data_IF_172057484131
#
_entry.id   IF_172057484131
#
_cell.length_a   1.000
_cell.length_b   1.000
_cell.length_c   1.000
_cell.angle_alpha   90.00
_cell.angle_beta   90.00
_cell.angle_gamma   90.00
#
_symmetry.space_group_name_H-M   'P 1'
#
loop_
_entity.id
_entity.type
_entity.pdbx_description
1 polymer ?
#
# COMPACT_ATOMS: atom_id res chain seq x y z
N UNK A 1 20.12 -20.78 -7.57
CA UNK A 1 19.18 -21.13 -8.10
C UNK A 1 18.99 -20.60 -9.25
N UNK A 2 18.33 -21.52 -9.88
CA UNK A 2 18.49 -21.23 -11.79
C UNK A 2 17.28 -20.40 -12.13
N UNK A 3 17.24 -19.59 -13.06
CA UNK A 3 16.60 -18.22 -13.25
C UNK A 3 15.33 -18.99 -13.17
N UNK A 4 15.31 -19.72 -14.53
CA UNK A 4 13.73 -20.11 -14.71
C UNK A 4 13.11 -21.22 -14.07
N UNK A 5 13.54 -21.13 -12.43
CA UNK A 5 12.53 -22.29 -11.91
C UNK A 5 12.85 -21.00 -10.61
N UNK A 6 12.75 -19.71 -10.79
CA UNK A 6 12.85 -18.65 -9.27
C UNK A 6 11.59 -18.61 -8.85
N UNK A 7 10.24 -18.60 -9.69
CA UNK A 7 8.74 -18.29 -9.28
C UNK A 7 8.30 -19.33 -8.86
N UNK A 8 8.70 -20.66 -9.07
CA UNK A 8 8.60 -21.78 -8.29
C UNK A 8 9.32 -21.81 -6.64
N UNK A 9 10.33 -21.11 -6.79
CA UNK A 9 11.24 -21.35 -5.70
C UNK A 9 10.73 -20.13 -4.49
N UNK A 10 10.67 -18.80 -4.99
CA UNK A 10 9.65 -17.60 -4.23
C UNK A 10 8.57 -17.96 -3.69
N UNK A 11 7.53 -18.93 -4.61
CA UNK A 11 6.83 -19.43 -3.66
C UNK A 11 6.74 -20.59 -2.56
N UNK A 12 7.43 -21.65 -3.01
CA UNK A 12 8.15 -22.60 -1.81
C UNK A 12 8.22 -21.50 -0.54
N UNK A 13 9.07 -20.23 -0.87
CA UNK A 13 9.68 -19.44 0.40
C UNK A 13 8.65 -18.59 1.16
N UNK A 14 7.59 -18.00 0.10
CA UNK A 14 6.10 -17.32 1.00
C UNK A 14 5.64 -18.63 1.80
N UNK A 15 5.35 -19.52 0.86
CA UNK A 15 4.76 -20.73 1.78
C UNK A 15 5.17 -20.95 3.55
N UNK A 16 6.66 -21.36 3.27
CA UNK A 16 7.44 -21.68 4.67
C UNK A 16 7.20 -20.23 5.33
N UNK A 17 7.33 -19.33 4.90
CA UNK A 17 7.31 -18.14 5.80
C UNK A 17 5.70 -17.63 6.65
N UNK A 18 4.52 -18.16 5.56
CA UNK A 18 3.56 -18.24 6.14
C UNK A 18 3.33 -19.22 6.92
N UNK A 19 3.21 -20.39 6.85
CA UNK A 19 3.21 -21.54 7.33
C UNK A 19 3.90 -21.25 8.86
N UNK A 20 5.00 -20.49 9.09
CA UNK A 20 5.62 -20.48 10.05
C UNK A 20 5.36 -19.59 11.00
N UNK A 21 4.77 -18.42 10.52
CA UNK A 21 3.65 -17.68 11.47
C UNK A 21 2.30 -17.44 11.70
N UNK A 22 1.51 -18.88 11.13
CA UNK A 22 0.49 -18.78 11.70
C UNK A 22 -0.17 -19.08 12.73
N UNK A 23 -1.27 -18.78 13.15
CA UNK A 23 -1.67 -18.30 15.02
C UNK A 23 -2.96 -19.02 14.82
N UNK A 24 -3.22 -20.00 15.31
CA UNK A 24 -5.14 -20.43 14.94
C UNK A 24 -5.04 -20.89 13.48
N UNK A 25 -4.57 -21.11 12.58
CA UNK A 25 -5.09 -21.15 11.15
C UNK A 25 -5.02 -20.13 10.84
N UNK A 26 -4.28 -18.86 11.38
CA UNK A 26 -4.48 -17.44 10.37
C UNK A 26 -3.52 -17.18 10.62
N UNK A 27 -2.97 -16.00 9.52
CA UNK A 27 -1.56 -15.70 8.64
C UNK A 27 -1.91 -13.86 9.74
N UNK A 28 -1.13 -13.26 10.61
CA UNK A 28 -0.88 -12.52 11.70
C UNK A 28 0.29 -12.29 12.41
N UNK A 29 1.26 -11.75 11.18
CA UNK A 29 2.65 -11.08 11.63
C UNK A 29 2.25 -9.55 11.47
N UNK A 30 2.07 -8.62 13.15
CA UNK A 30 1.66 -7.87 13.50
C UNK A 30 3.56 -7.52 14.20
N UNK A 31 4.08 -6.28 13.51
CA UNK A 31 4.93 -5.55 14.32
C UNK A 31 4.92 -6.11 15.97
N UNK A 32 6.45 -6.48 16.17
CA UNK A 32 7.33 -6.72 17.34
C UNK A 32 6.78 -7.98 18.09
N UNK A 33 5.79 -8.58 17.16
CA UNK A 33 5.62 -10.38 18.08
C UNK A 33 6.42 -11.35 17.71
N UNK A 34 5.86 -11.98 17.98
CA UNK A 34 6.36 -13.69 18.02
C UNK A 34 6.73 -13.96 16.48
N UNK A 35 5.71 -13.54 15.97
CA UNK A 35 5.26 -13.94 14.74
C UNK A 35 6.11 -12.75 13.85
N UNK A 36 6.83 -11.70 14.00
CA UNK A 36 7.25 -11.01 13.26
C UNK A 36 8.89 -11.29 13.66
N UNK A 37 9.46 -11.73 14.90
CA UNK A 37 10.82 -12.02 15.09
C UNK A 37 10.64 -13.35 14.53
N UNK A 38 10.06 -14.60 14.17
CA UNK A 38 10.13 -15.62 13.07
C UNK A 38 10.35 -15.07 11.95
N UNK A 39 9.56 -14.71 11.52
CA UNK A 39 9.26 -14.54 9.99
C UNK A 39 10.82 -13.67 9.70
N UNK A 40 11.18 -12.68 10.66
CA UNK A 40 12.78 -11.78 10.64
C UNK A 40 14.17 -12.86 10.44
N UNK A 41 13.79 -13.89 11.34
CA UNK A 41 14.62 -15.14 11.20
C UNK A 41 14.70 -16.03 10.17
N UNK A 42 13.87 -16.07 9.70
CA UNK A 42 13.80 -17.03 8.23
C UNK A 42 14.29 -15.78 7.09
N UNK A 43 14.48 -14.65 7.11
CA UNK A 43 14.46 -14.05 6.38
C UNK A 43 16.41 -13.25 6.22
N UNK A 44 16.46 -13.78 7.88
CA UNK A 44 17.56 -13.59 8.40
C UNK A 44 18.39 -15.41 7.37
N UNK A 45 18.04 -16.06 7.63
CA UNK A 45 18.19 -17.47 7.28
C UNK A 45 18.82 -17.05 5.53
N UNK A 46 17.94 -16.70 4.90
CA UNK A 46 17.85 -17.04 3.66
C UNK A 46 18.76 -15.64 3.02
N UNK A 47 18.77 -14.33 3.18
CA UNK A 47 19.54 -13.62 3.09
C UNK A 47 21.54 -13.88 3.24
N UNK A 48 21.41 -14.79 4.75
CA UNK A 48 22.83 -15.30 4.97
C UNK A 48 23.15 -17.01 3.92
N UNK A 49 22.57 -17.62 3.80
CA UNK A 49 22.22 -18.49 2.71
C UNK A 49 22.53 -18.03 1.51
N UNK A 50 21.94 -17.21 1.03
CA UNK A 50 22.58 -16.66 -0.54
C UNK A 50 23.63 -15.18 -0.41
N UNK A 51 24.04 -15.71 0.56
CA UNK A 51 25.54 -14.79 1.29
C UNK A 51 25.55 -13.55 0.91
N UNK A 52 24.55 -13.07 1.00
CA UNK A 52 24.53 -11.88 1.21
C UNK A 52 24.76 -11.29 2.52
N UNK A 53 24.91 -9.95 3.00
CA UNK A 53 25.33 -8.92 4.06
C UNK A 53 23.67 -8.73 4.98
N UNK A 54 23.92 -9.69 5.81
CA UNK A 54 22.34 -9.44 6.86
C UNK A 54 22.86 -8.02 7.62
N UNK A 55 21.86 -6.96 7.82
CA UNK A 55 21.61 -6.28 8.75
C UNK A 55 19.97 -5.59 9.42
N UNK A 56 20.24 -5.71 10.53
CA UNK A 56 18.91 -5.10 11.16
C UNK A 56 18.89 -3.80 11.28
N UNK A 57 18.09 -2.84 11.78
CA UNK A 57 18.31 -1.37 12.04
C UNK A 57 17.67 -0.91 13.18
N UNK A 58 17.28 0.29 14.01
CA UNK A 58 16.84 0.03 15.53
C UNK A 58 15.48 0.34 15.49
N UNK A 59 14.61 0.90 14.04
CA UNK A 59 13.46 0.33 14.17
C UNK A 59 12.92 -1.00 13.30
N UNK A 60 13.71 -2.11 13.53
CA UNK A 60 13.07 -3.54 12.78
C UNK A 60 13.48 -4.30 11.61
N UNK A 61 14.01 -3.07 11.11
CA UNK A 61 13.91 -3.35 9.31
C UNK A 61 14.88 -3.96 9.23
N UNK A 62 14.48 -5.25 7.97
CA UNK A 62 16.12 -6.29 8.30
C UNK A 62 16.53 -5.79 6.32
N UNK A 63 17.48 -6.38 6.62
CA UNK A 63 18.42 -6.04 5.03
C UNK A 63 19.05 -7.09 4.86
N UNK A 64 19.30 -7.23 3.04
CA UNK A 64 19.87 -8.28 3.03
C UNK A 64 20.76 -7.27 1.63
N UNK A 65 22.10 -7.20 1.73
CA UNK A 65 22.98 -6.58 1.05
C UNK A 65 23.95 -7.46 0.19
N UNK A 66 24.06 -6.55 -1.03
CA UNK A 66 24.83 -7.19 -1.98
C UNK A 66 26.04 -5.46 -2.40
N UNK A 67 27.22 -5.69 -1.71
CA UNK A 67 28.02 -4.70 -2.32
C UNK A 67 28.77 -4.63 -3.28
N UNK A 68 28.23 -3.17 -3.66
CA UNK A 68 29.02 -2.16 -5.14
C UNK A 68 30.22 -2.10 -5.11
N UNK A 69 30.72 -1.10 -5.85
CA UNK A 69 32.16 -0.54 -6.00
C UNK A 69 32.29 0.71 -5.31
N UNK A 70 31.04 1.15 -5.63
CA UNK A 70 30.97 2.74 -5.59
C UNK A 70 30.09 3.24 -4.55
N UNK A 71 30.13 4.13 -3.75
CA UNK A 71 29.63 4.66 -2.72
C UNK A 71 27.64 4.81 -3.70
N UNK A 72 26.44 4.46 -2.20
CA UNK A 72 25.48 4.53 -2.91
C UNK A 72 24.60 3.73 -2.67
N UNK A 73 23.30 3.19 -2.64
CA UNK A 73 22.15 2.66 -2.59
C UNK A 73 21.09 2.23 -3.81
N UNK A 74 20.90 1.30 -4.33
CA UNK A 74 19.88 1.04 -4.57
C UNK A 74 18.94 0.08 -3.80
N UNK A 75 17.97 0.37 -3.79
CA UNK A 75 17.21 -0.50 -2.37
C UNK A 75 15.79 -1.02 -3.02
N UNK A 76 15.19 -2.14 -2.80
CA UNK A 76 14.27 -2.60 -3.05
C UNK A 76 13.70 -3.68 -1.78
N UNK A 77 12.43 -4.39 -1.95
CA UNK A 77 11.59 -4.85 -0.88
C UNK A 77 10.80 -4.38 -1.16
N UNK A 78 9.94 -4.20 0.46
CA UNK A 78 8.34 -3.89 0.70
C UNK A 78 8.53 -4.62 2.69
N UNK A 79 7.24 -4.95 3.02
CA UNK A 79 7.10 -5.05 4.15
C UNK A 79 6.89 -6.70 4.48
N UNK A 80 7.25 -6.93 6.06
CA UNK A 80 6.86 -8.63 6.07
C UNK A 80 5.14 -8.64 7.34
N UNK A 81 4.99 -7.23 7.52
CA UNK A 81 3.55 -7.41 9.12
C UNK A 81 2.68 -7.82 8.03
N UNK A 82 1.35 -8.49 8.48
CA UNK A 82 0.20 -8.09 7.99
C UNK A 82 -1.16 -8.02 8.55
N UNK A 83 -2.09 -7.73 7.36
CA UNK A 83 -3.32 -7.51 8.59
C UNK A 83 -3.54 -8.60 9.04
N UNK A 84 -4.33 -8.51 9.93
CA UNK A 84 -5.20 -9.67 10.84
C UNK A 84 -5.69 -10.73 9.47
N UNK A 85 -5.58 -12.34 9.74
CA UNK A 85 -5.96 -13.17 8.51
C UNK A 85 -5.80 -12.89 7.09
N UNK A 86 -5.04 -11.88 6.84
CA UNK A 86 -3.97 -11.77 5.52
C UNK A 86 -3.39 -12.75 4.91
N UNK A 87 -3.34 -12.59 3.46
CA UNK A 87 -2.85 -13.18 2.95
C UNK A 87 -1.11 -13.54 2.85
N UNK A 88 -0.64 -14.27 1.99
CA UNK A 88 0.72 -15.01 2.27
C UNK A 88 1.65 -14.39 1.43
N UNK A 89 1.43 -12.91 0.04
CA UNK A 89 2.09 -12.52 -0.66
C UNK A 89 1.72 -10.88 -0.60
N UNK A 90 0.99 -10.24 0.08
CA UNK A 90 0.85 -8.67 0.35
C UNK A 90 2.37 -8.20 1.04
N UNK A 91 2.59 -7.38 0.59
CA UNK A 91 4.12 -6.83 1.25
C UNK A 91 5.52 -8.18 1.32
N UNK A 92 4.93 -9.46 1.51
CA UNK A 92 6.21 -10.61 1.67
C UNK A 92 6.44 -10.70 0.15
N UNK A 93 6.01 -10.69 -0.89
CA UNK A 93 6.11 -11.13 -1.86
C UNK A 93 7.22 -10.10 -2.44
N UNK A 94 7.65 -9.19 -2.55
CA UNK A 94 8.11 -7.83 -2.79
C UNK A 94 10.03 -8.33 -2.10
N UNK A 95 9.44 -8.87 -0.78
CA UNK A 95 10.66 -8.65 0.37
C UNK A 95 11.48 -10.34 -0.66
N UNK A 96 10.60 -11.37 -0.52
CA UNK A 96 11.23 -12.93 -0.59
C UNK A 96 11.62 -12.84 -2.39
N UNK A 97 11.32 -11.83 -2.91
CA UNK A 97 11.23 -11.92 -4.55
C UNK A 97 12.84 -10.64 -4.63
N UNK A 98 12.87 -9.80 -3.84
CA UNK A 98 14.16 -8.57 -3.35
C UNK A 98 15.18 -9.90 -3.46
N UNK A 99 15.35 -10.69 -2.09
CA UNK A 99 16.36 -11.07 -1.65
C UNK A 99 16.47 -12.55 -2.33
N UNK A 100 15.28 -13.10 -3.26
CA UNK A 100 15.59 -14.09 -4.34
C UNK A 100 16.70 -13.12 -5.78
N UNK A 101 16.43 -12.03 -5.90
CA UNK A 101 17.12 -11.57 -6.90
C UNK A 101 18.29 -11.46 -6.74
N UNK A 102 18.62 -10.48 -5.82
CA UNK A 102 19.98 -10.12 -5.26
C UNK A 102 21.18 -11.35 -4.52
N UNK A 103 20.25 -12.42 -4.52
CA UNK A 103 20.88 -13.64 -3.98
C UNK A 103 21.39 -14.47 -5.66
N UNK A 104 20.38 -14.36 -6.77
CA UNK A 104 20.67 -14.74 -7.92
C UNK A 104 21.86 -14.10 -8.39
N UNK A 105 21.84 -12.92 -8.74
CA UNK A 105 22.86 -11.56 -8.98
C UNK A 105 24.10 -11.87 -8.31
N UNK A 106 24.33 -11.92 -7.21
CA UNK A 106 25.35 -12.59 -6.75
C UNK A 106 26.16 -13.79 -7.15
N UNK A 107 25.20 -14.90 -7.41
CA UNK A 107 25.53 -16.38 -7.75
C UNK A 107 25.90 -15.99 -9.59
N UNK A 108 25.72 -15.53 -10.22
CA UNK A 108 25.67 -15.39 -11.72
C UNK A 108 27.04 -14.41 -11.65
N UNK A 109 27.36 -14.23 -10.28
CA UNK A 109 29.07 -13.15 -10.85
C UNK A 109 28.70 -11.58 -10.82
N UNK A 110 27.34 -11.03 -11.17
CA UNK A 110 27.75 -9.81 -11.08
C UNK A 110 27.63 -9.23 -10.03
N UNK A 111 28.68 -8.23 -10.09
CA UNK A 111 29.71 -7.21 -9.02
C UNK A 111 28.45 -5.73 -9.33
N UNK A 112 27.97 -4.84 -8.68
CA UNK A 112 26.90 -3.95 -8.87
C UNK A 112 27.79 -3.13 -8.68
N UNK A 113 27.77 -1.61 -9.82
CA UNK A 113 28.36 -0.30 -9.41
C UNK A 113 27.88 0.23 -7.91
N UNK A 114 27.02 0.23 -7.69
CA UNK A 114 26.31 0.77 -6.23
C UNK A 114 25.75 0.18 -5.90
N UNK A 115 25.69 -0.55 -4.83
CA UNK A 115 25.22 -1.64 -4.17
C UNK A 115 23.29 -1.68 -4.32
N UNK A 116 22.99 -3.32 -3.67
CA UNK A 116 21.77 -3.56 -4.07
C UNK A 116 21.45 -4.16 -2.68
N UNK A 117 20.71 -3.39 -1.85
CA UNK A 117 19.56 -3.63 -0.76
C UNK A 117 18.84 -4.31 -1.19
N UNK A 118 18.12 -5.61 -0.20
CA UNK A 118 16.70 -5.97 -0.92
C UNK A 118 16.09 -5.18 1.41
N UNK A 119 15.23 -4.66 1.57
CA UNK A 119 14.50 -4.35 2.58
C UNK A 119 13.31 -4.95 3.06
N UNK A 120 12.91 -5.97 4.25
CA UNK A 120 11.81 -6.37 5.00
C UNK A 120 11.26 -4.91 6.27
N UNK A 121 10.59 -4.32 5.55
CA UNK A 121 10.17 -3.04 6.40
C UNK A 121 8.93 -3.10 7.40
N UNK A 122 9.04 -2.48 8.16
CA UNK A 122 8.48 -2.79 9.59
C UNK A 122 7.04 -1.66 9.77
N UNK A 123 5.60 -2.52 10.20
CA UNK A 123 4.45 -2.19 10.18
C UNK A 123 4.26 -1.19 9.06
N UNK A 124 3.61 -1.56 7.98
CA UNK A 124 3.28 -0.63 6.62
C UNK A 124 2.04 -0.50 7.17
N UNK A 125 1.31 -2.13 7.42
CA UNK A 125 -0.01 -1.98 6.90
C UNK A 125 -0.88 -1.18 8.02
N UNK A 126 -0.46 -0.61 9.25
CA UNK A 126 -1.04 0.27 10.49
C UNK A 126 -1.75 -1.42 10.92
N UNK A 127 -1.46 -2.31 10.95
CA UNK A 127 -2.31 -3.03 11.72
C UNK A 127 -2.20 -3.40 13.40
N UNK A 128 -1.08 -2.73 13.88
CA UNK A 128 -0.67 -3.58 15.11
C UNK A 128 -0.92 -1.52 15.76
N UNK A 129 -0.48 -0.83 14.79
CA UNK A 129 -0.09 1.14 15.02
C UNK A 129 -0.89 1.48 14.02
N UNK A 130 -1.53 2.30 14.44
CA UNK A 130 -2.36 3.17 13.65
C UNK A 130 -1.78 4.25 12.44
N UNK A 131 -0.62 4.38 13.15
CA UNK A 131 0.11 5.04 12.01
C UNK A 131 1.35 3.56 11.19
N UNK A 132 0.67 3.53 9.41
CA UNK A 132 1.77 2.49 9.15
C UNK A 132 3.19 3.31 8.50
N UNK A 133 3.47 2.51 7.91
CA UNK A 133 4.63 2.91 6.98
C UNK A 133 6.21 2.96 7.91
N UNK A 134 6.22 2.83 9.58
CA UNK A 134 6.84 2.98 10.34
C UNK A 134 8.37 2.80 9.93
N UNK A 135 8.57 1.64 9.42
CA UNK A 135 10.06 1.31 9.06
C UNK A 135 10.53 2.79 7.37
N UNK A 136 9.64 3.07 6.57
CA UNK A 136 10.15 3.55 5.59
C UNK A 136 9.95 5.34 6.16
N UNK A 137 8.85 5.44 7.36
CA UNK A 137 9.40 6.96 7.83
C UNK A 137 10.25 7.00 8.59
N UNK A 138 10.99 5.79 9.24
CA UNK A 138 12.06 5.77 10.06
C UNK A 138 13.67 5.99 9.14
N UNK A 139 13.60 5.54 7.65
CA UNK A 139 14.47 5.52 6.89
C UNK A 139 14.71 6.83 6.19
N UNK A 140 13.23 7.15 5.77
CA UNK A 140 13.00 9.09 5.40
C UNK A 140 13.43 10.60 6.30
N UNK A 141 13.68 9.45 8.05
CA UNK A 141 13.87 10.85 9.26
C UNK A 141 12.68 11.24 9.45
N UNK A 142 11.48 11.10 9.01
CA UNK A 142 10.55 11.66 9.15
C UNK A 142 9.05 11.05 10.36
N UNK A 143 9.87 9.74 10.74
CA UNK A 143 9.58 9.25 12.44
C UNK A 143 9.93 10.24 13.33
N UNK A 144 8.98 10.55 14.29
CA UNK A 144 9.12 11.87 15.46
C UNK A 144 8.83 11.01 16.90
N UNK A 145 9.49 11.74 17.58
CA UNK A 145 9.57 11.46 19.27
C UNK A 145 8.27 11.30 19.56
N UNK A 146 7.29 12.17 19.31
CA UNK A 146 5.66 11.95 19.25
C UNK A 146 4.95 10.36 18.94
N UNK A 147 5.38 9.73 17.92
CA UNK A 147 4.85 8.87 17.29
C UNK A 147 5.37 7.53 18.08
N UNK A 148 6.20 7.80 19.08
CA UNK A 148 6.72 6.45 20.01
C UNK A 148 6.17 6.21 20.80
N UNK A 149 4.52 7.50 21.06
CA UNK A 149 3.86 7.44 22.25
C UNK A 149 2.59 7.00 21.79
N UNK A 150 2.56 6.80 20.79
CA UNK A 150 1.38 5.67 19.49
C UNK A 150 0.95 5.09 20.16
N UNK A 151 -0.32 4.13 20.75
CA UNK A 151 -0.97 3.42 21.19
C UNK A 151 -1.27 2.45 20.26
N UNK A 152 -1.06 1.01 20.31
CA UNK A 152 -1.28 0.12 19.59
C UNK A 152 -2.28 -0.31 19.52
N UNK A 153 -3.58 -0.96 19.16
CA UNK A 153 -4.36 -1.67 19.06
C UNK A 153 -4.77 -2.42 20.75
N UNK A 154 -3.70 -3.36 20.98
CA UNK A 154 -3.29 -4.00 22.44
C UNK A 154 -2.87 -3.35 23.24
N UNK A 155 -2.99 -1.84 23.50
CA UNK A 155 -2.91 -0.85 24.02
C UNK A 155 -1.25 -1.03 24.65
N UNK A 156 -0.34 -1.28 23.92
CA UNK A 156 1.27 -0.79 24.06
C UNK A 156 1.65 0.35 23.65
N UNK A 157 2.59 0.84 23.78
CA UNK A 157 3.37 2.33 23.37
C UNK A 157 4.26 1.61 22.11
N UNK A 158 4.67 2.10 20.99
CA UNK A 158 5.46 1.94 19.94
C UNK A 158 6.56 2.04 20.83
N UNK A 159 7.23 3.10 21.32
CA UNK A 159 8.27 2.79 22.53
C UNK A 159 8.15 1.03 23.27
N UNK A 160 7.52 1.06 24.07
CA UNK A 160 7.53 -0.27 24.88
C UNK A 160 7.38 -1.30 24.22
N UNK A 161 6.53 -1.38 22.95
CA UNK A 161 7.04 -2.45 21.84
C UNK A 161 8.31 -2.73 21.20
N UNK A 162 9.02 -1.48 21.32
CA UNK A 162 10.31 -1.81 20.54
C UNK A 162 11.48 -2.19 21.93
N UNK A 163 11.00 -1.53 22.71
CA UNK A 163 11.81 -2.15 23.98
C UNK A 163 11.63 -3.70 24.14
N UNK A 164 10.07 -4.13 24.16
CA UNK A 164 10.07 -5.53 24.25
C UNK A 164 11.05 -6.18 23.54
N UNK A 165 10.87 -5.75 21.79
CA UNK A 165 11.44 -7.03 21.02
C UNK A 165 13.06 -6.33 21.05
N UNK A 166 13.31 -5.79 22.10
CA UNK A 166 15.23 -5.63 22.14
C UNK A 166 15.89 -4.09 21.60
N UNK A 167 15.17 -3.38 20.90
CA UNK A 167 15.38 -2.21 20.11
C UNK A 167 16.00 -1.35 21.00
N UNK A 168 16.74 -0.52 20.70
CA UNK A 168 17.08 1.00 21.38
C UNK A 168 16.62 1.85 20.69
N UNK A 169 15.55 2.24 21.26
CA UNK A 169 14.72 3.71 20.85
C UNK A 169 15.44 5.11 20.79
N UNK A 170 16.77 4.87 21.43
CA UNK A 170 17.35 6.47 21.08
C UNK A 170 18.73 6.14 19.82
N UNK A 171 18.73 5.27 19.36
CA UNK A 171 19.33 5.10 18.10
C UNK A 171 18.54 5.36 17.05
N UNK A 172 17.12 5.63 16.81
CA UNK A 172 16.08 6.20 15.88
C UNK A 172 16.68 7.25 14.95
N UNK A 173 16.85 8.09 16.53
CA UNK A 173 17.45 9.75 15.35
C UNK A 173 18.34 9.90 14.75
N UNK A 174 19.35 8.35 14.07
CA UNK A 174 20.39 8.47 13.53
C UNK A 174 19.92 7.50 11.85
N UNK A 175 18.61 7.11 12.27
CA UNK A 175 18.28 6.33 10.67
C UNK A 175 18.09 6.56 9.51
N UNK A 176 17.72 8.19 9.46
CA UNK A 176 17.63 8.44 8.35
C UNK A 176 18.91 8.65 7.53
N UNK A 177 18.73 7.95 5.97
CA UNK A 177 19.51 7.20 5.21
C UNK A 177 19.51 8.33 4.16
N UNK A 178 21.56 9.54 3.68
CA UNK A 178 20.77 9.74 2.43
C UNK A 178 21.86 9.46 1.51
N UNK A 179 22.49 8.00 1.29
CA UNK A 179 23.02 7.14 0.64
C UNK A 179 21.95 6.36 -0.81
N UNK A 180 20.87 6.37 -0.27
CA UNK A 180 19.52 5.68 -1.09
C UNK A 180 19.62 6.65 -2.91
N UNK A 181 19.87 6.05 -3.85
CA UNK A 181 19.98 6.66 -4.78
C UNK A 181 18.70 6.31 -5.89
N UNK A 182 17.64 5.14 -5.42
CA UNK A 182 16.66 4.82 -6.10
C UNK A 182 16.35 3.69 -5.24
N UNK A 183 14.88 3.65 -5.15
CA UNK A 183 14.24 2.57 -4.82
C UNK A 183 12.93 2.02 -5.70
N UNK A 184 12.81 0.70 -6.02
CA UNK A 184 12.09 -0.15 -6.94
C UNK A 184 11.37 -1.15 -5.90
N UNK A 185 10.30 -0.84 -5.58
CA UNK A 185 9.46 -2.05 -4.82
C UNK A 185 8.32 -3.00 -5.83
N UNK A 186 8.20 -4.29 -5.38
CA UNK A 186 7.53 -5.08 -6.63
C UNK A 186 6.20 -6.04 -5.59
N UNK A 187 5.22 -5.86 -6.06
CA UNK A 187 3.91 -5.99 -5.19
C UNK A 187 2.87 -6.77 -5.75
N UNK A 188 1.99 -6.78 -5.58
CA UNK A 188 0.56 -7.64 -5.80
C UNK A 188 0.03 -5.81 -6.30
N UNK A 189 -0.63 -6.34 -7.29
CA UNK A 189 -1.84 -5.46 -7.64
C UNK A 189 -2.79 -5.03 -6.28
N UNK A 190 -3.45 -5.99 -5.73
CA UNK A 190 -4.06 -6.27 -5.03
C UNK A 190 -5.89 -5.87 -5.42
N UNK A 191 -5.78 -5.90 -6.60
CA UNK A 191 -6.58 -5.58 -7.69
C UNK A 191 -7.37 -6.53 -8.91
N UNK A 192 -8.30 -6.24 -9.30
CA UNK A 192 -8.56 -7.41 -11.09
C UNK A 192 -8.00 -6.65 -11.71
N UNK A 193 -7.11 -5.55 -12.40
CA UNK A 193 -7.27 -4.64 -13.22
C UNK A 193 -6.14 -5.40 -14.14
N UNK A 194 -5.23 -5.66 -13.94
CA UNK A 194 -4.03 -6.57 -14.71
C UNK A 194 -4.35 -8.31 -15.23
N UNK A 195 -5.23 -8.84 -14.29
CA UNK A 195 -5.78 -10.49 -14.62
C UNK A 195 -6.98 -10.08 -15.94
N UNK A 196 -8.01 -9.25 -15.35
CA UNK A 196 -8.90 -8.66 -16.40
C UNK A 196 -8.21 -8.57 -17.61
N UNK A 197 -7.23 -7.50 -17.79
CA UNK A 197 -7.21 -7.25 -18.87
C UNK A 197 -5.81 -7.59 -19.47
N UNK A 198 -5.74 -9.32 -18.81
CA UNK A 198 -4.19 -10.31 -20.00
C UNK A 198 -3.13 -9.17 -20.01
N UNK A 199 -2.85 -8.69 -18.65
CA UNK A 199 -1.60 -7.37 -18.57
C UNK A 199 -0.71 -8.66 -17.24
N UNK A 200 0.65 -8.84 -17.78
CA UNK A 200 1.55 -9.39 -17.06
C UNK A 200 2.35 -8.39 -16.10
N UNK A 201 2.64 -6.76 -15.74
CA UNK A 201 2.82 -6.29 -15.06
C UNK A 201 2.27 -5.33 -15.42
N UNK A 202 2.24 -4.11 -14.02
CA UNK A 202 1.72 -2.92 -13.76
C UNK A 202 2.65 -2.16 -13.51
N UNK A 203 2.89 -1.01 -14.23
CA UNK A 203 3.67 0.34 -14.15
C UNK A 203 3.72 1.36 -13.25
N UNK A 204 3.20 1.30 -12.09
CA UNK A 204 2.76 2.17 -11.23
C UNK A 204 3.03 3.71 -11.56
N UNK A 205 1.91 4.30 -11.82
CA UNK A 205 2.50 6.48 -12.24
C UNK A 205 2.49 7.44 -10.58
N UNK A 206 1.05 6.39 -9.74
CA UNK A 206 1.09 6.62 -8.69
C UNK A 206 0.58 5.97 -7.55
N UNK A 207 0.51 6.56 -6.12
CA UNK A 207 -0.56 6.02 -5.14
C UNK A 207 -1.54 7.16 -5.07
N UNK A 208 -2.41 7.04 -5.01
CA UNK A 208 -3.64 7.39 -4.90
C UNK A 208 -3.02 8.42 -3.26
N UNK A 209 -3.98 9.62 -3.76
CA UNK A 209 -4.47 10.53 -2.71
C UNK A 209 -5.90 9.93 -2.25
N UNK A 210 -6.16 10.00 -0.72
CA UNK A 210 -7.01 9.71 0.18
C UNK A 210 -7.91 11.19 0.67
N UNK A 211 -9.47 11.30 0.39
CA UNK A 211 -9.79 12.16 1.42
C UNK A 211 -11.47 11.15 2.07
N UNK A 212 -11.19 11.35 3.07
CA UNK A 212 -12.22 10.84 4.15
C UNK A 212 -13.28 12.00 4.45
N UNK A 213 -14.84 11.19 3.92
CA UNK A 213 -15.86 12.48 4.77
C UNK A 213 -16.93 11.93 5.35
N UNK A 214 -17.34 12.79 6.37
CA UNK A 214 -18.80 12.44 6.62
C UNK A 214 -19.97 13.77 6.54
N UNK A 215 -20.89 13.12 5.53
CA UNK A 215 -22.08 13.33 5.21
C UNK A 215 -22.81 13.70 6.38
N UNK A 216 -23.96 14.21 6.99
CA UNK A 216 -24.86 14.53 7.42
C UNK A 216 -26.03 15.20 6.79
N UNK A 217 -26.82 15.13 6.39
CA UNK A 217 -27.78 15.53 5.53
C UNK A 217 -29.49 15.78 6.57
N UNK A 218 -29.61 16.22 7.22
CA UNK A 218 -31.04 16.71 7.59
C UNK A 218 -32.20 16.58 7.23
N UNK A 219 -33.31 15.85 8.00
CA UNK A 219 -34.81 15.85 7.29
C UNK A 219 -35.73 16.37 7.82
N UNK A 220 -36.48 15.66 8.06
CA UNK A 220 -38.04 16.21 9.03
C UNK A 220 -38.77 14.46 9.54
N UNK A 221 -38.16 14.38 10.47
CA UNK A 221 -39.51 13.27 11.44
C UNK A 221 -40.33 13.47 11.10
N UNK A 222 -41.09 12.06 10.95
CA UNK A 222 -43.03 12.04 10.69
C UNK A 222 -43.28 10.82 10.99
N UNK A 223 -44.54 10.28 11.46
CA UNK A 223 -45.47 9.50 11.10
C UNK A 223 -45.60 9.01 9.24
N UNK A 224 -44.44 7.63 9.17
CA UNK A 224 -44.45 6.93 7.96
C UNK A 224 -46.12 6.87 7.10
N UNK A 225 -47.09 6.31 7.73
CA UNK A 225 -48.16 6.09 7.03
C UNK A 225 -49.38 7.28 6.98
N UNK A 226 -48.93 8.64 7.37
CA UNK A 226 -49.38 9.38 7.78
C UNK A 226 -49.54 10.70 6.81
N UNK A 227 -48.29 10.49 6.51
CA UNK A 227 -47.69 11.80 5.80
C UNK A 227 -47.35 11.44 4.41
N UNK A 228 -47.95 12.20 3.29
CA UNK A 228 -48.32 12.16 1.96
C UNK A 228 -47.24 12.46 1.74
N UNK A 229 -46.95 11.40 0.45
CA UNK A 229 -45.19 11.59 0.04
C UNK A 229 -45.20 13.16 -0.53
N UNK A 230 -45.73 14.47 -0.97
CA UNK A 230 -45.24 15.25 -1.55
C UNK A 230 -44.98 16.21 -0.48
N UNK A 231 -45.47 15.72 1.06
CA UNK A 231 -45.14 16.50 1.82
C UNK A 231 -44.10 16.05 3.08
N UNK A 232 -43.26 14.91 2.24
CA UNK A 232 -42.20 14.60 3.06
C UNK A 232 -40.79 15.35 2.90
N UNK A 233 -40.27 15.21 3.82
CA UNK A 233 -38.72 15.83 4.08
C UNK A 233 -37.63 14.65 4.50
N UNK A 234 -37.48 13.44 3.59
CA UNK A 234 -37.09 12.55 3.83
C UNK A 234 -35.29 12.38 3.30
N UNK A 235 -34.58 12.19 4.43
CA UNK A 235 -33.75 12.37 4.33
C UNK A 235 -32.58 11.05 3.52
N UNK A 236 -33.55 10.21 3.57
CA UNK A 236 -33.49 8.75 3.04
C UNK A 236 -33.33 9.03 1.51
N UNK A 237 -34.39 9.75 1.20
CA UNK A 237 -34.39 9.56 -0.16
C UNK A 237 -33.52 10.60 -1.20
N UNK A 238 -33.24 11.85 0.43
CA UNK A 238 -31.90 12.94 -0.08
C UNK A 238 -30.58 12.17 -0.48
N UNK A 239 -30.18 11.36 0.54
CA UNK A 239 -29.05 10.40 0.27
C UNK A 239 -29.10 9.73 -1.23
N UNK A 240 -30.22 8.91 -1.01
CA UNK A 240 -30.02 7.91 -2.21
C UNK A 240 -29.58 9.07 -3.75
N UNK A 241 -30.28 10.22 -3.55
CA UNK A 241 -30.34 11.03 -4.89
C UNK A 241 -28.84 11.61 -4.98
N UNK A 242 -28.38 11.81 -4.04
CA UNK A 242 -26.54 12.40 -3.58
C UNK A 242 -25.90 11.12 -4.47
N UNK A 243 -25.83 10.28 -3.32
CA UNK A 243 -25.06 8.88 -3.67
C UNK A 243 -25.31 8.90 -5.79
N UNK A 244 -26.52 8.22 -6.03
CA UNK A 244 -26.74 8.39 -7.89
C UNK A 244 -26.27 9.45 -8.21
N UNK A 245 -26.17 10.76 -7.82
CA UNK A 245 -25.83 11.46 -9.00
C UNK A 245 -24.36 12.26 -8.53
N UNK A 246 -23.43 11.88 -7.43
CA UNK A 246 -22.25 11.75 -7.27
C UNK A 246 -21.30 10.59 -7.89
N UNK A 247 -21.65 9.62 -7.84
CA UNK A 247 -21.37 8.25 -8.69
C UNK A 247 -21.64 8.36 -10.06
N UNK A 248 -22.92 8.80 -10.75
CA UNK A 248 -22.70 9.58 -12.14
C UNK A 248 -21.84 10.53 -12.67
N UNK A 249 -21.80 10.95 -11.76
CA UNK A 249 -20.91 12.48 -12.15
C UNK A 249 -19.57 11.86 -12.20
N UNK A 250 -18.61 11.22 -10.95
CA UNK A 250 -17.65 10.65 -11.03
C UNK A 250 -17.41 9.78 -12.34
N UNK A 251 -18.59 9.00 -12.68
CA UNK A 251 -18.01 8.20 -13.61
C UNK A 251 -18.14 8.58 -15.03
N UNK A 252 -18.22 9.81 -14.91
CA UNK A 252 -18.87 10.89 -16.50
C UNK A 252 -17.34 11.59 -16.52
N UNK A 253 -17.26 12.01 -15.24
CA UNK A 253 -16.06 13.46 -15.24
C UNK A 253 -14.52 12.86 -15.01
N UNK A 254 -14.25 11.98 -13.99
CA UNK A 254 -13.01 11.12 -13.39
C UNK A 254 -13.07 10.24 -13.37
N UNK A 255 -13.05 9.32 -14.11
CA UNK A 255 -12.71 7.78 -14.51
C UNK A 255 -11.69 7.15 -14.08
N UNK A 256 -10.96 7.85 -13.39
CA UNK A 256 -9.56 7.25 -12.56
C UNK A 256 -9.59 7.20 -11.11
N UNK A 257 -10.62 8.46 -10.40
CA UNK A 257 -11.14 8.25 -9.02
C UNK A 257 -12.11 7.03 -8.77
N UNK A 258 -11.76 6.69 -7.57
CA UNK A 258 -12.88 6.09 -6.73
C UNK A 258 -13.48 6.56 -5.61
N UNK A 259 -14.57 6.06 -5.54
CA UNK A 259 -15.72 6.70 -4.57
C UNK A 259 -16.75 5.55 -4.01
N UNK A 260 -16.18 5.87 -2.89
CA UNK A 260 -17.15 4.50 -2.06
C UNK A 260 -17.98 5.16 -1.02
N UNK A 261 -18.78 4.35 -0.46
CA UNK A 261 -20.37 5.19 0.81
C UNK A 261 -19.99 3.68 1.70
N UNK A 262 -18.94 4.00 2.35
CA UNK A 262 -18.92 2.82 3.45
C UNK A 262 -19.72 2.68 3.93
N UNK A 263 -20.12 3.37 5.11
CA UNK A 263 -21.49 3.20 5.70
C UNK A 263 -22.63 4.27 5.49
N UNK A 264 -23.98 3.95 5.44
CA UNK A 264 -24.78 4.47 6.10
C UNK A 264 -25.75 4.58 6.82
N UNK A 265 -25.72 5.14 8.09
CA UNK A 265 -26.57 5.62 8.95
C UNK A 265 -28.05 6.40 8.78
N UNK A 266 -29.06 5.62 9.46
CA UNK A 266 -30.59 6.10 9.41
C UNK A 266 -30.84 6.71 10.89
N UNK A 267 -31.45 8.18 11.18
CA UNK A 267 -31.76 8.04 12.43
C UNK A 267 -33.56 8.55 12.29
N UNK A 268 -34.11 7.68 13.45
CA UNK A 268 -34.10 6.87 14.66
C UNK A 268 -34.28 5.46 13.93
N UNK A 269 -33.75 5.27 12.25
CA UNK A 269 -33.85 3.63 12.17
C UNK A 269 -35.32 2.84 12.36
N UNK A 270 -36.36 3.06 12.66
CA UNK A 270 -37.59 2.37 12.73
C UNK A 270 -38.49 2.68 11.31
N UNK A 271 -39.33 1.81 10.76
CA UNK A 271 -39.85 1.44 9.72
C UNK A 271 -41.41 2.27 9.82
N UNK A 272 -41.89 2.62 10.89
CA UNK A 272 -43.14 3.89 10.52
C UNK A 272 -42.53 4.91 11.06
N UNK A 273 -41.68 5.07 10.87
CA UNK A 273 -41.05 6.58 11.06
C UNK A 273 -40.31 7.19 10.24
N UNK A 274 -40.92 8.27 9.57
CA UNK A 274 -39.64 9.27 8.29
C UNK A 274 -38.66 9.28 9.40
N UNK A 275 -37.56 9.07 8.59
CA UNK A 275 -36.03 9.47 9.22
C UNK A 275 -35.97 11.44 9.48
N UNK A 276 -35.57 11.69 10.17
CA UNK A 276 -34.70 12.92 10.83
C UNK A 276 -33.29 13.31 10.11
N UNK A 277 -32.76 12.56 9.89
CA UNK A 277 -31.22 12.48 9.74
C UNK A 277 -30.57 11.37 9.19
N UNK A 278 -29.66 11.29 8.61
CA UNK A 278 -29.02 10.26 7.54
C UNK A 278 -27.25 10.81 7.79
N UNK A 279 -26.40 9.77 8.29
CA UNK A 279 -24.96 10.13 8.03
C UNK A 279 -24.40 8.75 6.79
N UNK A 280 -23.41 9.80 6.00
CA UNK A 280 -22.67 8.57 5.23
C UNK A 280 -21.22 8.72 5.44
N UNK A 281 -20.58 7.32 5.49
CA UNK A 281 -19.15 7.59 5.09
C UNK A 281 -18.55 8.03 3.70
N UNK A 282 -17.72 8.16 3.85
CA UNK A 282 -17.46 8.69 1.93
C UNK A 282 -15.85 8.28 2.07
N UNK A 283 -15.18 7.67 1.29
CA UNK A 283 -13.94 7.47 0.93
C UNK A 283 -13.95 7.65 -0.56
N UNK A 284 -12.92 8.81 -0.85
CA UNK A 284 -12.76 9.44 -2.35
C UNK A 284 -11.23 9.21 -2.92
N UNK A 285 -10.46 8.77 -3.53
CA UNK A 285 -9.43 8.29 -4.17
C UNK A 285 -9.04 9.31 -5.55
N UNK A 286 -7.58 9.50 -5.77
CA UNK A 286 -7.48 9.60 -7.37
C UNK A 286 -5.78 9.54 -7.34
N UNK A 287 -4.99 9.38 -8.18
CA UNK A 287 -3.85 9.53 -8.59
C UNK A 287 -3.17 10.57 -8.41
N UNK A 288 -3.91 12.15 -8.29
CA UNK A 288 -2.96 13.03 -7.99
C UNK A 288 -3.40 13.86 -7.41
N UNK A 289 -3.24 14.72 -6.09
CA UNK A 289 -3.87 15.56 -5.37
C UNK A 289 -4.61 16.82 -5.89
N UNK A 290 -4.02 17.37 -7.24
CA UNK A 290 -5.16 18.26 -8.10
C UNK A 290 -6.23 17.74 -8.74
N UNK A 291 -6.00 16.02 -9.30
CA UNK A 291 -7.03 15.51 -9.38
C UNK A 291 -8.41 14.93 -8.32
N UNK A 292 -7.66 14.81 -6.94
CA UNK A 292 -8.85 14.60 -6.40
C UNK A 292 -9.28 15.48 -5.41
N UNK A 293 -8.80 17.18 -5.89
CA UNK A 293 -9.56 18.17 -5.44
C UNK A 293 -10.65 18.31 -5.85
N UNK A 294 -10.39 18.49 -7.75
CA UNK A 294 -11.55 18.50 -8.83
C UNK A 294 -12.67 17.73 -8.63
N UNK A 295 -12.21 16.51 -7.93
CA UNK A 295 -13.07 15.26 -7.72
C UNK A 295 -14.40 15.47 -6.26
N UNK A 296 -13.47 16.24 -5.28
CA UNK A 296 -14.12 17.21 -4.34
C UNK A 296 -15.09 18.26 -5.02
N UNK A 297 -14.53 18.91 -5.91
CA UNK A 297 -15.62 19.98 -6.43
C UNK A 297 -16.75 18.70 -7.27
N UNK A 298 -16.65 18.08 -8.07
CA UNK A 298 -18.07 17.00 -8.02
C UNK A 298 -18.86 16.65 -7.10
N UNK A 299 -17.88 16.01 -6.09
CA UNK A 299 -19.14 15.73 -4.82
C UNK A 299 -19.44 16.72 -4.21
N UNK A 300 -19.13 18.34 -3.95
CA UNK A 300 -20.17 19.10 -3.31
C UNK A 300 -21.09 19.60 -4.84
N UNK A 301 -20.91 19.58 -5.78
CA UNK A 301 -21.90 20.26 -6.64
C UNK A 301 -23.34 19.22 -6.95
N UNK A 302 -22.64 17.63 -6.37
CA UNK A 302 -23.73 16.76 -6.29
C UNK A 302 -24.77 17.07 -5.16
N UNK A 303 -24.00 17.56 -4.30
CA UNK A 303 -25.02 18.10 -2.81
C UNK A 303 -25.44 19.19 -2.37
N UNK A 304 -25.10 19.88 -3.63
CA UNK A 304 -25.50 21.53 -3.60
C UNK A 304 -27.38 20.70 -3.94
N UNK A 305 -27.42 20.20 -5.16
CA UNK A 305 -28.41 19.54 -6.21
C UNK A 305 -29.64 19.45 -4.88
N UNK A 306 -28.90 18.91 -3.58
CA UNK A 306 -29.58 18.25 -2.74
C UNK A 306 -30.36 19.28 -1.80
N UNK A 307 -29.68 20.55 -1.31
CA UNK A 307 -29.80 21.22 -0.92
C UNK A 307 -30.65 22.71 -1.33
N UNK A 308 -30.68 22.84 -2.70
CA UNK A 308 -31.21 23.66 -3.36
C UNK A 308 -33.05 22.84 -3.01
N UNK A 309 -32.89 21.42 -2.96
CA UNK A 309 -34.24 20.88 -2.36
C UNK A 309 -34.88 21.60 -1.01
N UNK A 310 -33.94 22.23 -0.22
CA UNK A 310 -34.18 22.71 1.17
C UNK A 310 -33.71 21.57 1.94
N UNK A 311 -32.85 20.98 2.21
CA UNK A 311 -32.27 20.04 2.71
C UNK A 311 -30.85 20.71 3.28
N UNK A 312 -30.89 20.59 4.58
CA UNK A 312 -29.52 21.10 5.22
C UNK A 312 -28.59 20.12 5.47
N UNK A 313 -27.44 20.12 4.94
CA UNK A 313 -26.08 19.12 4.92
C UNK A 313 -24.96 20.26 5.88
N UNK A 314 -24.51 18.77 6.18
CA UNK A 314 -22.77 19.23 6.75
C UNK A 314 -21.90 18.45 6.07
N UNK A 315 -21.02 18.84 5.46
CA UNK A 315 -19.91 17.62 4.80
C UNK A 315 -18.86 17.88 5.99
N UNK A 316 -18.28 17.23 6.44
CA UNK A 316 -17.37 17.11 7.33
C UNK A 316 -15.91 16.19 6.96
N UNK A 317 -14.81 17.07 6.41
CA UNK A 317 -13.74 16.36 6.10
C UNK A 317 -12.99 15.93 7.47
N UNK A 318 -12.63 14.42 7.28
CA UNK A 318 -12.07 13.66 8.22
C UNK A 318 -10.71 13.25 8.47
N UNK A 319 -9.93 13.31 7.17
CA UNK A 319 -8.81 13.10 6.68
C UNK A 319 -8.50 13.41 5.09
N UNK A 320 -7.04 13.58 5.15
CA UNK A 320 -6.32 13.59 4.01
C UNK A 320 -5.19 13.66 3.60
N UNK A 321 -4.88 12.23 2.98
CA UNK A 321 -3.58 11.80 2.51
C UNK A 321 -3.36 12.04 1.35
N UNK A 322 -2.10 12.41 0.98
CA UNK A 322 -1.05 13.22 0.11
C UNK A 322 -1.17 12.11 -1.24
N UNK A 323 -1.23 11.87 -2.19
CA UNK A 323 -0.60 11.25 -3.28
C UNK A 323 1.00 11.12 -3.13
N UNK A 324 1.72 9.93 -3.95
CA UNK A 324 2.75 10.09 -4.01
C UNK A 324 2.92 9.84 -5.51
N UNK A 325 3.73 10.69 -6.54
CA UNK A 325 3.84 10.61 -7.86
C UNK A 325 5.16 9.33 -7.82
N UNK A 326 5.33 8.75 -8.47
CA UNK A 326 6.51 8.12 -8.93
C UNK A 326 7.03 8.70 -9.89
N UNK A 327 8.57 7.94 -9.75
CA UNK A 327 9.98 9.07 -10.60
C UNK A 327 9.59 8.57 -11.83
N UNK A 328 9.44 9.63 -12.75
CA UNK A 328 9.67 9.19 -14.25
C UNK A 328 10.60 8.62 -15.09
N UNK A 329 11.87 8.78 -14.29
CA UNK A 329 13.36 7.92 -14.62
C UNK A 329 13.58 7.17 -14.38
N UNK A 330 13.10 6.09 -13.09
CA UNK A 330 12.81 4.85 -12.89
C UNK A 330 11.44 4.22 -13.28
N UNK A 331 10.53 5.15 -13.70
CA UNK A 331 9.45 4.35 -14.56
C UNK A 331 10.08 3.88 -15.89
N UNK A 332 10.84 4.73 -16.64
CA UNK A 332 11.30 4.64 -17.44
C UNK A 332 12.61 3.68 -17.92
N UNK A 333 13.15 3.07 -16.94
CA UNK A 333 14.00 2.20 -17.02
C UNK A 333 12.87 0.92 -16.85
N UNK A 334 11.95 0.73 -15.88
CA UNK A 334 10.95 -0.36 -15.81
C UNK A 334 10.17 -0.57 -17.05
N UNK A 335 9.79 0.37 -18.10
CA UNK A 335 9.32 0.46 -19.19
C UNK A 335 9.87 0.01 -19.95
N UNK A 336 11.21 0.27 -20.40
CA UNK A 336 12.30 0.03 -21.53
C UNK A 336 12.32 -1.76 -21.40
N UNK A 337 12.68 -2.01 -19.85
CA UNK A 337 12.85 -3.72 -19.54
C UNK A 337 11.30 -4.27 -19.97
N UNK A 338 10.15 -4.19 -19.95
CA UNK A 338 8.96 -4.79 -20.41
C UNK A 338 9.19 -4.81 -22.08
N UNK A 339 9.62 -3.43 -22.59
CA UNK A 339 9.00 -3.24 -24.17
C UNK A 339 10.37 -4.30 -24.39
N UNK A 340 11.21 -4.56 -23.87
CA UNK A 340 12.76 -5.46 -24.42
C UNK A 340 12.64 -7.09 -24.18
N UNK A 341 11.63 -7.16 -23.45
CA UNK A 341 10.70 -8.19 -23.22
C UNK A 341 9.98 -8.81 -23.34
N UNK A 342 9.12 -7.79 -24.21
CA UNK A 342 7.94 -8.52 -25.03
C UNK A 342 6.96 -8.36 -23.78
N UNK A 343 6.71 -7.76 -22.55
CA UNK A 343 6.07 -8.10 -21.75
C UNK A 343 4.49 -7.38 -21.99
N UNK A 344 3.04 -7.61 -21.83
CA UNK A 344 2.30 -7.40 -22.15
C UNK A 344 2.37 -6.32 -20.64
N UNK A 345 2.45 -5.14 -20.24
CA UNK A 345 2.42 -4.09 -19.16
C UNK A 345 1.11 -2.96 -19.21
N UNK A 346 1.02 -2.52 -18.40
CA UNK A 346 0.33 -1.14 -18.24
C UNK A 346 0.52 -0.40 -17.32
N UNK A 347 0.47 1.24 -17.58
CA UNK A 347 0.63 2.30 -16.74
C UNK A 347 -0.85 2.59 -15.80
N UNK A 348 -0.76 2.78 -14.56
CA UNK A 348 -1.90 2.65 -13.52
C UNK A 348 -1.30 2.98 -12.37
N UNK A 349 -2.50 3.36 -11.81
CA UNK A 349 -2.02 4.19 -10.07
C UNK A 349 -2.69 3.32 -9.24
N UNK A 350 -1.70 2.92 -7.96
CA UNK A 350 -1.56 2.01 -6.84
C UNK A 350 -3.00 2.69 -6.23
N UNK A 351 -4.40 1.87 -5.82
CA UNK A 351 -5.38 2.19 -5.08
C UNK A 351 -4.74 1.56 -3.56
N UNK A 352 -3.99 0.94 -3.22
CA UNK A 352 -3.73 1.06 -2.26
C UNK A 352 -2.21 2.01 -1.43
N UNK A 353 -2.16 2.17 -0.37
CA UNK A 353 -1.23 2.81 0.30
C UNK A 353 -0.01 1.81 0.15
N UNK A 354 1.56 2.13 0.16
CA UNK A 354 2.59 1.37 0.31
C UNK A 354 3.53 2.28 0.92
N UNK A 355 5.06 1.34 1.43
CA UNK A 355 5.70 2.06 1.89
C UNK A 355 6.83 3.07 0.71
N UNK A 356 6.30 2.77 -0.41
CA UNK A 356 6.36 3.69 -1.51
C UNK A 356 5.91 4.91 -1.27
N UNK A 357 4.90 5.24 -0.74
CA UNK A 357 4.35 6.58 -1.01
C UNK A 357 4.94 7.66 0.17
N UNK A 358 6.02 6.73 0.96
CA UNK A 358 6.73 7.74 2.15
C UNK A 358 7.93 8.24 1.44
N UNK A 359 8.70 6.99 0.29
CA UNK A 359 9.98 7.40 0.00
C UNK A 359 9.69 7.94 -1.37
N UNK A 360 8.92 8.21 -2.08
CA UNK A 360 9.00 8.79 -2.85
C UNK A 360 8.76 10.29 -2.86
N UNK A 361 8.88 10.64 -1.57
CA UNK A 361 8.86 12.56 -1.67
C UNK A 361 10.25 12.63 -1.37
N UNK A 362 10.94 11.57 -1.02
CA UNK A 362 12.64 11.74 -0.45
C UNK A 362 13.39 10.98 -1.37
N UNK A 363 13.18 10.14 -1.88
CA UNK A 363 13.95 9.62 -2.62
C UNK A 363 13.55 9.08 -4.74
N UNK A 364 13.63 8.57 -5.93
CA UNK A 364 13.65 8.43 -6.71
C UNK A 364 12.58 6.90 -6.49
N UNK A 365 11.64 6.79 -6.67
CA UNK A 365 10.95 5.52 -6.35
C UNK A 365 9.93 5.16 -7.44
N UNK A 366 9.81 3.57 -7.33
CA UNK A 366 9.12 3.14 -8.33
C UNK A 366 8.28 2.12 -7.95
N UNK A 367 7.46 1.10 -7.90
CA UNK A 367 6.75 0.28 -8.39
C UNK A 367 6.72 -0.61 -9.47
N UNK A 368 6.50 -2.26 -9.08
CA UNK A 368 6.23 -3.30 -10.00
C UNK A 368 4.99 -3.82 -9.46
N UNK A 369 3.72 -3.83 -10.22
CA UNK A 369 3.22 -4.81 -10.08
C UNK A 369 3.04 -6.08 -10.67
N UNK A 370 2.68 -6.93 -10.06
CA UNK A 370 2.28 -8.46 -10.65
C UNK A 370 0.62 -8.85 -10.87
N UNK A 371 0.08 -9.37 -11.29
CA UNK A 371 -1.66 -9.53 -11.20
C UNK A 371 -1.85 -10.67 -9.79
N UNK A 372 -2.92 -9.56 -9.36
CA UNK A 372 -3.61 -10.72 -8.17
C UNK A 372 -4.99 -11.53 -9.06
N UNK A 373 -4.71 -12.71 -8.51
CA UNK A 373 -5.73 -13.71 -8.91
C UNK A 373 -7.27 -13.34 -8.42
N UNK A 374 -8.45 -12.96 -9.11
CA UNK A 374 -10.03 -12.40 -8.77
C UNK A 374 -9.37 -11.33 -8.02
N UNK A 375 -8.34 -10.46 -8.30
CA UNK A 375 -7.74 -9.44 -7.47
C UNK A 375 -8.41 -9.13 -5.92
N UNK A 376 -8.39 -10.54 -5.20
CA UNK A 376 -8.28 -10.43 -3.90
C UNK A 376 -6.80 -10.17 -2.93
N UNK A 377 -7.02 -9.33 -2.18
CA UNK A 377 -6.25 -9.15 -1.57
C UNK A 377 -6.93 -8.83 0.61
N UNK A 378 -5.54 -8.72 1.41
CA UNK A 378 -6.06 -8.54 2.86
C UNK A 378 -7.38 -9.88 3.42
N UNK A 379 -7.23 -11.10 2.57
CA UNK A 379 -7.67 -12.37 2.91
C UNK A 379 -7.20 -13.30 2.50
N UNK A 380 -6.92 -14.55 3.53
CA UNK A 380 -6.62 -15.76 3.55
C UNK A 380 -6.31 -16.94 1.75
N UNK A 381 -7.75 -16.16 0.98
CA UNK A 381 -7.68 -16.32 -0.25
C UNK A 381 -6.78 -15.91 -1.26
N UNK A 382 -5.77 -14.93 -1.18
CA UNK A 382 -4.99 -13.98 -1.80
C UNK A 382 -4.28 -14.65 -2.76
N UNK A 383 -4.15 -14.91 -3.75
CA UNK A 383 -3.01 -15.86 -4.54
C UNK A 383 -2.57 -14.90 -6.09
N UNK A 384 -1.23 -15.03 -6.32
CA UNK A 384 -0.58 -15.05 -7.57
C UNK A 384 -0.33 -16.06 -8.12
N UNK A 385 -0.43 -15.81 -9.80
CA UNK A 385 0.15 -16.91 -10.15
C UNK A 385 2.06 -16.92 -10.55
N UNK A 386 2.27 -18.38 -10.11
CA UNK A 386 3.62 -18.64 -10.42
C UNK A 386 4.47 -17.94 -11.32
N UNK A 387 3.76 -17.80 -12.72
CA UNK A 387 4.59 -17.43 -13.91
C UNK A 387 4.44 -16.05 -13.80
N UNK A 388 3.48 -15.46 -13.17
CA UNK A 388 3.76 -13.97 -12.81
C UNK A 388 4.72 -13.35 -11.75
N UNK A 389 4.73 -14.22 -10.67
CA UNK A 389 5.88 -14.33 -10.24
C UNK A 389 7.26 -14.28 -10.59
N UNK A 390 7.40 -15.35 -11.62
CA UNK A 390 8.75 -15.25 -12.53
C UNK A 390 9.13 -14.44 -13.32
N UNK A 391 7.72 -13.82 -13.64
CA UNK A 391 7.94 -12.20 -14.64
C UNK A 391 8.40 -11.29 -13.92
N UNK A 392 7.61 -11.32 -12.90
CA UNK A 392 8.23 -9.74 -11.97
C UNK A 392 9.54 -10.04 -11.21
N UNK A 393 9.87 -11.47 -11.23
CA UNK A 393 11.46 -11.64 -10.58
C UNK A 393 12.24 -11.35 -11.65
N UNK A 394 11.68 -11.88 -12.73
CA UNK A 394 12.95 -11.72 -14.23
C UNK A 394 13.23 -10.19 -13.86
N UNK A 395 11.86 -8.94 -14.43
CA UNK A 395 12.39 -7.71 -14.63
C UNK A 395 12.45 -6.85 -13.24
N UNK A 396 12.21 -7.14 -12.26
CA UNK A 396 13.07 -6.75 -11.24
C UNK A 396 14.72 -6.85 -10.58
N UNK A 397 15.28 -7.96 -11.59
CA UNK A 397 16.88 -8.51 -12.17
C UNK A 397 17.30 -7.45 -12.55
N UNK A 398 16.56 -7.62 -14.10
CA UNK A 398 17.09 -6.53 -14.73
C UNK A 398 17.24 -4.87 -14.61
N UNK A 399 16.05 -4.63 -14.33
CA UNK A 399 15.44 -3.11 -13.48
C UNK A 399 16.94 -2.87 -12.19
N UNK A 400 17.30 -4.02 -11.46
CA UNK A 400 18.38 -3.68 -10.36
C UNK A 400 19.62 -3.74 -10.83
N UNK A 401 19.77 -4.41 -11.79
CA UNK A 401 21.40 -3.86 -12.76
C UNK A 401 21.46 -3.09 -12.96
N UNK A 402 20.45 -2.52 -13.73
CA UNK A 402 20.42 -1.15 -14.76
C UNK A 402 20.80 0.25 -13.76
N UNK A 403 19.41 0.12 -12.54
CA UNK A 403 19.69 1.19 -11.60
C UNK A 403 21.25 1.18 -10.77
N UNK A 404 21.58 0.08 -10.51
CA UNK A 404 23.13 -0.11 -9.59
C UNK A 404 23.78 0.48 -10.50
N UNK A 405 24.10 0.58 -12.08
CA UNK A 405 24.90 0.93 -12.94
C UNK A 405 25.31 2.21 -14.02
N UNK A 406 23.99 2.80 -13.46
CA UNK A 406 23.64 4.51 -13.56
C UNK A 406 24.34 5.40 -13.04
N UNK A 407 24.96 6.22 -13.46
CA UNK A 407 25.49 7.81 -12.80
C UNK A 407 24.62 8.29 -11.80
N UNK A 408 25.40 9.12 -10.98
CA UNK A 408 23.73 10.46 -10.52
C UNK A 408 23.26 10.50 -11.14
N UNK A 409 21.57 10.19 -11.02
CA UNK A 409 20.87 11.00 -11.52
C UNK A 409 20.37 12.49 -10.29
N UNK A 410 21.57 13.22 -11.41
CA UNK A 410 21.32 14.95 -10.45
C UNK A 410 19.54 15.25 -10.40
N UNK A 411 19.02 15.06 -9.27
CA UNK A 411 17.40 15.77 -8.99
C UNK A 411 17.89 17.48 -8.94
#
# INVERSE_FOLDING_TARGET
MMKNEAGVRIEEMLCQLADATRIDGEIWRAAYTLEDKIAKNILREWIEDMGLEYREDAIGNVYGRLPGTEPGTVLTGSHLDTVKNGGKYDGALGVVTGVAALGYLKQSGFVPKHSLEVAGLMEEEGSRFPSGCQGSRAICGTLKEEDLEELSRDGVTLREALVSAGYQTEALKNMKRDDIRAIVELHIEQGPVLESEQKQIGIVDSIVGIVNYELTIQGSQNHAGTTSMPLRHDPVVAAAEFITESTRQMMAQAPSATLTYGAIQVFPGMQNVIADRVNLLIDLRDGSDEELLQDVVLLKRALESIERKGFQTRLRQNDWLESAQMDPNVIRVIERHCEEKHLAYKHMNSGAGHDSMVFGKHFPTAMIFVPSIGGISHNPAEATAVADIQTGFELLCDVLKELSAQPFLSW
#
